data_IF_435512488038
#
_entry.id   IF_435512488038
#
_cell.length_a   1.000
_cell.length_b   1.000
_cell.length_c   1.000
_cell.angle_alpha   90.00
_cell.angle_beta   90.00
_cell.angle_gamma   90.00
#
_symmetry.space_group_name_H-M   'P 1'
#
loop_
_entity.id
_entity.type
_entity.pdbx_description
1 polymer ?
#
# COMPACT_ATOMS: atom_id res chain seq x y z
N UNK A 1 -9.11 18.74 -68.13
CA UNK A 1 -9.10 19.60 -66.86
C UNK A 1 -7.11 20.02 -66.56
N UNK A 2 -6.79 21.18 -66.69
CA UNK A 2 -5.40 22.14 -66.55
C UNK A 2 -4.63 20.87 -65.67
N UNK A 3 -3.64 20.88 -65.77
CA UNK A 3 -2.61 19.99 -64.73
C UNK A 3 -2.23 20.54 -63.24
N UNK A 4 -2.47 22.02 -63.19
CA UNK A 4 -2.63 22.91 -62.05
C UNK A 4 -4.03 22.52 -61.29
N UNK A 5 -5.22 22.10 -62.08
CA UNK A 5 -6.21 22.05 -60.76
C UNK A 5 -6.23 20.98 -60.14
N UNK A 6 -5.75 19.77 -60.73
CA UNK A 6 -5.86 18.40 -60.62
C UNK A 6 -4.72 18.31 -59.72
N UNK A 7 -3.30 18.95 -59.27
CA UNK A 7 -2.40 19.13 -58.74
C UNK A 7 -2.94 19.91 -57.51
N UNK A 8 -3.88 20.69 -57.19
CA UNK A 8 -4.19 21.86 -56.02
C UNK A 8 -5.51 20.81 -55.90
N UNK A 9 -6.55 20.53 -56.73
CA UNK A 9 -7.32 19.66 -55.84
C UNK A 9 -6.79 18.07 -55.40
N UNK A 10 -5.70 17.95 -55.33
CA UNK A 10 -4.66 16.20 -54.59
C UNK A 10 -4.55 17.26 -53.61
N UNK A 11 -4.10 18.54 -53.21
CA UNK A 11 -3.14 18.99 -51.99
C UNK A 11 -4.18 19.28 -50.92
N UNK A 12 -5.48 19.75 -51.58
CA UNK A 12 -6.69 19.91 -50.86
C UNK A 12 -7.19 18.79 -50.03
N UNK A 13 -7.29 17.77 -51.14
CA UNK A 13 -7.67 16.20 -50.28
C UNK A 13 -6.49 15.82 -49.45
N UNK A 14 -5.75 15.77 -49.78
CA UNK A 14 -4.82 15.49 -48.55
C UNK A 14 -4.52 16.07 -47.14
N UNK A 15 -4.77 17.50 -47.34
CA UNK A 15 -4.85 18.55 -46.56
C UNK A 15 -6.53 18.16 -45.63
N UNK A 16 -7.78 17.83 -45.99
CA UNK A 16 -8.32 17.83 -45.58
C UNK A 16 -8.50 16.03 -45.00
N UNK A 17 -8.03 15.12 -45.63
CA UNK A 17 -7.69 13.55 -44.87
C UNK A 17 -6.55 13.88 -44.05
N UNK A 18 -5.73 14.49 -43.79
CA UNK A 18 -4.68 14.98 -42.76
C UNK A 18 -5.75 15.65 -41.56
N UNK A 19 -6.71 16.85 -41.70
CA UNK A 19 -7.48 17.08 -40.71
C UNK A 19 -8.42 16.52 -40.11
N UNK A 20 -8.85 15.82 -41.39
CA UNK A 20 -9.82 14.40 -40.70
C UNK A 20 -9.62 13.61 -40.16
N UNK A 21 -7.99 12.65 -39.99
CA UNK A 21 -7.40 12.13 -39.19
C UNK A 21 -6.87 12.78 -38.06
N UNK A 22 -6.87 13.96 -37.86
CA UNK A 22 -6.34 14.66 -36.41
C UNK A 22 -7.35 14.66 -36.16
N UNK A 23 -8.76 14.80 -36.14
CA UNK A 23 -9.97 15.59 -36.02
C UNK A 23 -11.14 14.91 -35.36
N UNK A 24 -10.63 13.00 -36.09
CA UNK A 24 -11.42 11.88 -35.28
C UNK A 24 -11.06 11.31 -34.48
N UNK A 25 -12.20 11.75 -33.38
CA UNK A 25 -11.40 10.55 -31.71
C UNK A 25 -11.60 8.90 -32.12
N UNK A 26 -10.35 8.38 -33.40
CA UNK A 26 -10.18 7.35 -32.98
C UNK A 26 -9.41 6.95 -31.88
N UNK A 27 -10.07 6.06 -31.42
CA UNK A 27 -10.12 5.12 -29.73
C UNK A 27 -8.90 5.16 -29.57
N UNK A 28 -7.42 5.60 -29.41
CA UNK A 28 -6.50 5.25 -29.97
C UNK A 28 -5.54 6.15 -29.74
N UNK A 29 -5.00 6.47 -28.10
CA UNK A 29 -3.72 7.01 -27.91
C UNK A 29 -2.71 7.55 -28.66
N UNK A 30 -3.01 8.80 -29.53
CA UNK A 30 -2.27 8.95 -30.56
C UNK A 30 -1.93 10.17 -30.26
N UNK A 31 -2.13 11.19 -29.19
CA UNK A 31 -1.84 12.23 -28.73
C UNK A 31 -1.94 12.36 -27.04
N UNK A 32 -2.53 11.44 -26.71
CA UNK A 32 -3.00 11.46 -25.30
C UNK A 32 -1.42 11.63 -24.87
N UNK A 33 -1.56 12.58 -23.41
CA UNK A 33 -0.51 12.65 -22.35
C UNK A 33 -0.10 11.77 -21.71
N UNK A 34 0.50 10.58 -22.22
CA UNK A 34 1.26 9.11 -21.57
C UNK A 34 2.37 9.91 -20.60
N UNK A 35 2.38 10.65 -19.45
CA UNK A 35 3.17 10.51 -18.57
C UNK A 35 3.41 11.41 -17.81
N UNK A 36 1.90 12.23 -17.47
CA UNK A 36 1.30 12.89 -16.09
C UNK A 36 0.71 11.70 -15.31
N UNK A 37 1.31 11.21 -14.01
CA UNK A 37 0.89 10.60 -13.06
C UNK A 37 -0.17 11.79 -12.48
N UNK A 38 -1.62 10.72 -12.10
CA UNK A 38 -2.28 12.04 -11.23
C UNK A 38 -2.37 11.88 -10.28
N UNK A 39 -2.01 12.74 -9.28
CA UNK A 39 -1.69 12.57 -7.76
C UNK A 39 -3.47 12.23 -7.08
N UNK A 40 -3.67 12.82 -6.05
CA UNK A 40 -4.62 12.04 -5.12
C UNK A 40 -5.92 13.00 -5.44
N UNK A 41 -5.51 13.99 -5.49
CA UNK A 41 -6.64 15.28 -5.95
C UNK A 41 -7.20 15.15 -7.78
N UNK A 42 -6.42 14.38 -8.47
CA UNK A 42 -6.64 14.48 -9.75
C UNK A 42 -6.93 12.99 -10.36
N UNK A 43 -6.44 11.75 -9.37
CA UNK A 43 -7.06 10.16 -9.71
C UNK A 43 -8.25 9.81 -8.78
N UNK A 44 -8.58 10.65 -7.97
CA UNK A 44 -8.90 10.01 -6.64
C UNK A 44 -8.15 8.73 -5.80
N UNK A 45 -8.42 8.09 -4.91
CA UNK A 45 -7.85 7.54 -4.11
C UNK A 45 -8.05 7.64 -2.48
N UNK A 46 -7.59 7.57 -1.18
CA UNK A 46 -7.43 7.61 -0.26
C UNK A 46 -5.98 8.34 0.60
N UNK A 47 -6.85 9.20 1.61
CA UNK A 47 -6.04 9.79 2.53
C UNK A 47 -6.40 9.55 3.82
N UNK A 48 -5.10 8.63 4.77
CA UNK A 48 -5.61 8.41 6.24
C UNK A 48 -4.72 8.75 6.94
N UNK A 49 -4.68 9.18 8.13
CA UNK A 49 -4.07 9.11 9.77
C UNK A 49 -3.96 8.33 10.76
N UNK A 50 -2.94 7.84 11.27
CA UNK A 50 -3.08 6.42 11.79
C UNK A 50 -2.43 7.45 13.49
N UNK A 51 -3.34 7.13 14.58
CA UNK A 51 -2.42 7.68 15.66
C UNK A 51 -1.88 6.28 16.30
N UNK A 52 -0.71 6.37 16.76
CA UNK A 52 0.16 5.09 17.18
C UNK A 52 -0.76 5.09 18.92
N UNK A 53 -0.54 4.26 19.34
CA UNK A 53 -0.56 4.13 20.88
C UNK A 53 0.89 3.95 21.21
N UNK A 54 1.88 4.84 21.76
CA UNK A 54 2.71 4.60 22.75
C UNK A 54 2.93 4.44 24.00
N UNK A 55 1.91 3.56 24.69
CA UNK A 55 2.02 3.58 26.45
C UNK A 55 2.63 2.44 26.64
N UNK A 56 3.15 1.70 25.86
CA UNK A 56 3.57 0.04 26.19
C UNK A 56 4.80 0.32 25.92
N UNK A 57 5.75 1.33 24.79
CA UNK A 57 6.59 1.73 24.18
C UNK A 57 7.54 1.94 25.21
N UNK A 58 8.42 1.41 25.27
CA UNK A 58 9.92 1.62 26.46
C UNK A 58 10.41 3.13 25.78
N UNK A 59 10.75 3.97 26.91
CA UNK A 59 11.14 5.63 26.58
C UNK A 59 12.54 5.83 25.71
N UNK A 60 12.31 6.40 25.02
CA UNK A 60 13.71 6.59 23.86
C UNK A 60 13.64 5.75 22.92
N UNK A 61 12.56 4.86 22.71
CA UNK A 61 12.34 4.04 21.40
C UNK A 61 11.17 4.03 20.63
N UNK A 62 10.36 5.68 20.78
CA UNK A 62 8.90 5.97 20.14
C UNK A 62 8.95 6.31 18.44
N UNK A 63 10.69 6.41 18.71
CA UNK A 63 11.11 6.74 16.91
C UNK A 63 10.96 5.24 16.42
N UNK A 64 11.88 4.31 16.58
CA UNK A 64 12.03 3.54 16.09
C UNK A 64 10.61 2.84 16.24
N UNK A 65 9.77 2.94 17.09
CA UNK A 65 8.35 2.06 16.88
C UNK A 65 7.83 2.62 15.99
N UNK A 66 7.53 4.32 16.05
CA UNK A 66 7.25 4.57 14.35
C UNK A 66 7.70 4.19 13.18
N UNK A 67 9.43 3.99 13.42
CA UNK A 67 10.03 3.74 11.72
C UNK A 67 9.42 2.17 11.65
N UNK A 68 9.55 1.59 12.40
CA UNK A 68 9.02 -0.17 11.97
C UNK A 68 7.64 -0.01 11.73
N UNK A 69 6.82 0.92 12.39
CA UNK A 69 4.87 0.71 11.95
C UNK A 69 4.94 0.93 10.63
N UNK A 70 5.34 2.33 9.74
CA UNK A 70 6.01 2.87 8.43
C UNK A 70 6.07 1.93 7.68
N UNK A 71 7.07 1.07 8.28
CA UNK A 71 7.75 -0.18 7.26
C UNK A 71 6.49 -1.10 7.29
N UNK A 72 6.22 -1.75 8.40
CA UNK A 72 5.31 -2.97 8.26
C UNK A 72 4.25 -1.87 7.28
N UNK A 73 3.66 -1.07 7.20
CA UNK A 73 2.54 -0.32 6.20
C UNK A 73 2.84 -0.57 5.05
N UNK A 74 4.04 -0.01 4.94
CA UNK A 74 4.12 0.25 3.37
C UNK A 74 4.60 -1.18 2.67
N UNK A 75 5.24 -2.28 3.22
CA UNK A 75 5.30 -3.96 2.73
C UNK A 75 3.70 -4.42 2.85
N UNK A 76 2.53 -3.60 3.53
CA UNK A 76 1.57 -4.33 3.01
C UNK A 76 0.63 -3.57 1.94
N UNK A 77 0.61 -2.35 2.09
CA UNK A 77 0.44 -1.42 0.99
C UNK A 77 0.78 -1.90 -0.48
N UNK A 78 2.18 -2.25 -0.36
CA UNK A 78 3.15 -2.85 -1.71
C UNK A 78 2.10 -4.35 -2.27
N UNK A 79 1.49 -4.81 -1.32
CA UNK A 79 0.56 -5.77 -1.75
C UNK A 79 -0.85 -5.26 -2.83
N UNK A 80 -1.48 -4.32 -2.12
CA UNK A 80 -2.25 -3.71 -2.93
C UNK A 80 -2.30 -3.44 -4.42
N UNK A 81 -1.17 -3.48 -4.88
CA UNK A 81 -0.57 -2.97 -6.04
C UNK A 81 -1.30 -1.59 -6.72
N UNK A 82 -0.43 -0.66 -5.20
CA UNK A 82 -0.39 0.54 -5.49
C UNK A 82 0.44 1.61 -5.88
N UNK A 83 0.61 2.62 -6.89
CA UNK A 83 1.57 2.86 -7.57
C UNK A 83 1.82 4.50 -6.71
N UNK A 84 2.71 3.81 -6.41
CA UNK A 84 3.50 5.91 -5.60
C UNK A 84 2.58 5.87 -4.26
N UNK A 85 2.68 5.12 -3.28
CA UNK A 85 1.88 5.40 -1.76
C UNK A 85 2.91 6.41 -0.85
N UNK A 86 1.88 7.19 -0.41
CA UNK A 86 2.95 8.36 0.37
C UNK A 86 2.40 8.13 1.89
N UNK A 87 3.75 7.15 2.20
CA UNK A 87 3.81 7.08 3.90
C UNK A 87 4.90 7.68 4.75
N UNK A 88 4.47 8.62 5.67
CA UNK A 88 5.17 9.37 6.15
C UNK A 88 4.47 10.14 7.51
N UNK A 89 5.92 9.64 8.96
CA UNK A 89 4.98 10.33 9.90
C UNK A 89 4.98 11.62 9.70
N UNK A 90 3.61 11.71 10.84
CA UNK A 90 2.95 13.45 10.80
C UNK A 90 3.04 13.62 12.44
N UNK A 91 4.42 14.66 12.59
CA UNK A 91 4.43 14.96 14.08
C UNK A 91 5.32 13.87 14.58
N UNK A 92 4.77 13.70 16.14
CA UNK A 92 5.24 12.47 16.86
C UNK A 92 4.76 11.41 17.17
N UNK A 93 3.67 10.92 16.95
CA UNK A 93 2.73 9.94 16.83
C UNK A 93 1.67 9.52 16.03
N UNK A 94 1.66 10.04 14.69
CA UNK A 94 0.74 10.11 13.90
C UNK A 94 1.65 9.96 12.38
N UNK A 95 1.03 8.66 11.78
CA UNK A 95 1.69 8.27 10.38
C UNK A 95 0.46 8.52 9.50
N UNK A 96 0.88 9.42 8.26
CA UNK A 96 0.32 10.06 7.15
C UNK A 96 0.34 8.76 5.68
N UNK A 97 -0.96 7.79 5.38
CA UNK A 97 -0.90 7.00 4.62
C UNK A 97 -1.89 7.90 3.50
N UNK A 98 -1.08 7.80 2.19
CA UNK A 98 -2.17 8.32 0.71
C UNK A 98 -2.00 7.27 0.00
N UNK A 99 -3.12 6.56 -0.37
CA UNK A 99 -3.48 5.47 -1.65
C UNK A 99 -3.94 6.10 -2.84
N UNK A 100 -3.09 6.71 -3.65
CA UNK A 100 -3.73 6.76 -5.11
C UNK A 100 -4.10 5.50 -6.64
N UNK A 101 -5.69 6.37 -6.64
CA UNK A 101 -5.77 5.20 -7.32
C UNK A 101 -6.80 3.95 -6.48
N UNK A 102 -6.64 4.01 -5.73
CA UNK A 102 -7.49 2.69 -4.67
C UNK A 102 -9.12 3.26 -4.53
N UNK A 103 -10.21 2.40 -5.12
CA UNK A 103 -11.45 2.54 -4.85
C UNK A 103 -12.09 2.03 -3.70
N UNK A 104 -11.43 0.91 -2.92
CA UNK A 104 -12.10 0.14 -1.91
C UNK A 104 -11.48 0.49 -0.54
N UNK A 105 -11.97 1.97 0.11
CA UNK A 105 -11.20 2.43 1.23
C UNK A 105 -11.06 1.75 2.64
N UNK A 106 -12.21 -0.12 2.04
CA UNK A 106 -12.47 0.04 3.45
C UNK A 106 -11.72 -1.49 3.80
N UNK A 107 -11.60 -1.93 2.44
CA UNK A 107 -10.24 -3.45 2.33
C UNK A 107 -8.99 -2.56 2.44
N UNK A 108 -8.51 -1.56 2.03
CA UNK A 108 -7.08 -0.88 2.17
C UNK A 108 -6.91 -0.68 3.56
N UNK A 109 -8.12 -0.35 4.47
CA UNK A 109 -7.90 0.60 5.72
C UNK A 109 -8.09 -1.33 6.81
N UNK A 110 -8.93 -1.82 6.24
CA UNK A 110 -8.52 -3.55 7.19
C UNK A 110 -7.16 -3.96 6.48
N UNK A 111 -7.00 -4.29 5.90
CA UNK A 111 -5.64 -4.52 5.79
C UNK A 111 -4.39 -3.35 5.97
N UNK A 112 -4.17 -2.94 6.35
CA UNK A 112 -3.44 -1.82 6.88
C UNK A 112 -3.62 -1.72 8.20
N UNK A 113 -4.65 -1.95 8.71
CA UNK A 113 -5.17 -1.89 9.85
C UNK A 113 -5.17 -2.77 11.01
N UNK A 114 -5.35 -3.92 10.66
CA UNK A 114 -5.41 -5.42 11.07
C UNK A 114 -3.37 -5.47 11.63
N UNK A 115 -4.11 -5.35 13.33
CA UNK A 115 -2.05 -5.79 13.74
C UNK A 115 -1.63 -7.10 13.73
N UNK A 116 -1.09 -7.78 12.61
CA UNK A 116 -0.14 -8.74 12.29
C UNK A 116 0.96 -8.89 13.49
N UNK A 117 0.40 -9.37 14.67
CA UNK A 117 0.88 -10.12 16.01
C UNK A 117 1.34 -11.95 15.54
N UNK A 118 2.50 -12.05 15.45
CA UNK A 118 2.53 -13.49 15.23
C UNK A 118 3.39 -13.94 16.66
N UNK A 119 2.41 -15.08 17.18
CA UNK A 119 2.41 -15.54 18.39
C UNK A 119 3.47 -16.72 18.15
N UNK A 120 3.98 -17.21 18.94
CA UNK A 120 4.79 -18.44 19.46
C UNK A 120 4.02 -19.52 19.93
N UNK A 121 3.85 -20.85 19.71
CA UNK A 121 2.91 -22.14 20.56
C UNK A 121 4.00 -22.85 20.81
N UNK A 122 4.13 -23.38 21.76
CA UNK A 122 4.03 -25.06 22.22
C UNK A 122 3.30 -25.97 23.13
N UNK A 123 3.82 -27.04 22.75
CA UNK A 123 3.04 -27.95 23.38
C UNK A 123 2.57 -27.97 25.12
N UNK A 124 1.11 -27.92 25.04
CA UNK A 124 0.73 -28.02 26.97
C UNK A 124 0.57 -29.25 27.31
N UNK A 125 1.56 -29.37 27.95
CA UNK A 125 1.52 -31.13 29.12
C UNK A 125 0.59 -31.28 29.27
N UNK A 126 0.02 -32.03 29.87
CA UNK A 126 -1.45 -32.96 30.55
C UNK A 126 -1.27 -31.85 32.00
N UNK A 127 -2.65 -31.45 32.03
CA UNK A 127 -3.01 -30.26 33.14
C UNK A 127 -2.27 -29.28 33.44
N UNK A 128 -1.69 -28.99 32.31
CA UNK A 128 -1.00 -27.00 31.91
C UNK A 128 -2.18 -26.05 30.95
N UNK A 129 -2.46 -24.88 31.49
CA UNK A 129 -3.39 -24.14 30.99
C UNK A 129 -3.15 -24.13 29.73
N UNK A 130 -3.99 -23.87 28.76
CA UNK A 130 -3.70 -23.91 27.41
C UNK A 130 -4.79 -22.70 26.54
N UNK A 131 -4.09 -22.33 26.21
CA UNK A 131 -4.80 -20.69 25.27
C UNK A 131 -5.42 -21.10 23.88
N UNK A 132 -4.51 -22.55 22.75
CA UNK A 132 -4.92 -22.73 21.57
C UNK A 132 -5.43 -24.33 21.67
N UNK A 133 -6.40 -24.34 20.86
CA UNK A 133 -6.64 -25.67 20.50
C UNK A 133 -7.00 -26.32 19.45
N UNK A 134 -6.29 -26.99 18.56
CA UNK A 134 -6.43 -27.13 17.44
C UNK A 134 -6.45 -28.51 17.35
N UNK A 135 -6.30 -29.17 16.16
CA UNK A 135 -5.79 -30.62 15.42
C UNK A 135 -4.79 -31.46 16.09
N UNK A 136 -3.78 -30.76 16.05
CA UNK A 136 -2.76 -31.02 16.61
C UNK A 136 -2.22 -31.65 18.56
N UNK A 137 -3.31 -30.31 18.83
CA UNK A 137 -3.06 -30.86 20.32
C UNK A 137 -3.74 -29.42 20.85
N UNK A 138 -3.22 -29.17 22.61
CA UNK A 138 -3.18 -27.79 23.22
C UNK A 138 -2.35 -27.29 23.30
N UNK A 139 -2.35 -25.88 22.99
CA UNK A 139 -1.10 -25.00 22.61
C UNK A 139 -1.16 -24.42 23.86
N UNK A 140 0.22 -23.59 24.28
CA UNK A 140 0.16 -22.61 25.16
C UNK A 140 1.80 -21.44 24.69
N UNK A 141 1.67 -20.30 25.01
CA UNK A 141 2.35 -19.12 24.65
C UNK A 141 3.74 -19.99 24.74
N UNK A 142 4.75 -19.59 24.10
CA UNK A 142 6.16 -19.95 23.86
C UNK A 142 6.90 -18.93 25.03
N UNK A 143 7.29 -19.34 25.80
CA UNK A 143 8.35 -17.90 26.67
C UNK A 143 9.80 -18.06 27.13
N UNK A 144 10.48 -17.37 26.41
CA UNK A 144 11.55 -17.20 26.72
C UNK A 144 12.50 -16.40 27.80
N UNK A 145 13.41 -16.29 28.45
CA UNK A 145 14.51 -14.94 29.25
C UNK A 145 14.91 -14.36 28.06
N UNK A 146 14.31 -12.91 28.24
CA UNK A 146 14.97 -12.21 27.49
C UNK A 146 15.48 -10.81 28.23
N UNK A 147 16.81 -10.55 28.32
CA UNK A 147 16.84 -9.11 29.75
C UNK A 147 16.86 -9.92 30.89
N UNK A 148 16.75 -11.08 30.97
CA UNK A 148 16.30 -11.49 32.51
C UNK A 148 14.84 -11.61 33.23
N UNK A 149 14.10 -11.34 32.12
CA UNK A 149 12.81 -11.41 32.46
C UNK A 149 12.38 -12.65 31.88
N UNK A 150 11.41 -13.48 31.60
CA UNK A 150 10.24 -14.38 30.97
C UNK A 150 9.14 -13.49 30.15
N UNK A 151 9.85 -13.85 29.40
CA UNK A 151 8.60 -12.86 28.08
C UNK A 151 7.98 -14.14 26.82
N UNK A 152 6.71 -13.86 26.58
CA UNK A 152 6.13 -14.73 25.50
C UNK A 152 6.90 -14.26 24.31
N UNK A 153 7.07 -15.10 23.29
CA UNK A 153 7.83 -15.28 22.33
C UNK A 153 6.40 -14.64 21.36
N UNK A 154 7.04 -13.81 20.12
CA UNK A 154 6.17 -12.94 19.60
C UNK A 154 7.11 -12.55 18.67
N UNK A 155 6.73 -12.27 17.36
CA UNK A 155 7.18 -11.76 15.94
C UNK A 155 8.36 -9.83 16.01
N UNK A 156 7.63 -9.56 17.61
CA UNK A 156 8.55 -8.60 17.92
C UNK A 156 10.07 -9.12 18.07
N UNK A 157 10.24 -10.44 18.46
CA UNK A 157 11.87 -10.57 18.81
C UNK A 157 12.23 -11.72 17.43
N UNK A 158 11.36 -11.78 16.54
CA UNK A 158 12.28 -12.27 15.08
C UNK A 158 12.47 -11.78 14.05
N UNK A 159 12.94 -10.36 14.08
CA UNK A 159 13.76 -9.08 13.26
C UNK A 159 14.46 -10.25 12.03
N UNK A 160 14.16 -10.22 10.93
CA UNK A 160 15.25 -10.59 9.76
C UNK A 160 15.29 -9.31 8.97
#
# INVERSE_FOLDING_TARGET
>A
MTRKTTVVLVVILAIFAFALWALLPVEGERFGRQGIRLGLDLQGGIHMVYQADLSEVESGKEAEAISGAIAVIKKRVDVLGVTEPVIQKQGEDRILVELPGVSEAEKAKEYIGQTALLEFGELAAEGEEAEWENEYGRWKPATAVIGGKEKELTSGYFKE
#
